data_IF_882892616310
#
_entry.id   IF_882892616310
#
_cell.length_a   1.000
_cell.length_b   1.000
_cell.length_c   1.000
_cell.angle_alpha   90.00
_cell.angle_beta   90.00
_cell.angle_gamma   90.00
#
_symmetry.space_group_name_H-M   'P 1'
#
loop_
_entity.id
_entity.type
_entity.pdbx_description
1 polymer ?
#
# COMPACT_ATOMS: atom_id res chain seq x y z
N UNK A 1 14.17 16.08 -7.62
CA UNK A 1 14.31 15.33 -6.60
C UNK A 1 14.86 13.84 -6.98
N UNK A 2 14.31 13.60 -8.39
CA UNK A 2 15.02 12.21 -9.06
C UNK A 2 15.95 13.22 -10.30
N UNK A 3 17.67 13.05 -9.75
CA UNK A 3 18.04 14.26 -10.95
C UNK A 3 19.84 12.67 -10.80
N UNK A 4 19.34 11.93 -10.48
CA UNK A 4 20.58 10.89 -10.76
C UNK A 4 19.78 9.22 -11.34
N UNK A 5 20.83 8.54 -12.32
CA UNK A 5 20.33 8.11 -12.97
C UNK A 5 20.13 6.09 -12.15
N UNK A 6 18.54 6.45 -12.24
CA UNK A 6 17.67 5.38 -11.40
C UNK A 6 18.13 3.87 -11.89
N UNK A 7 19.20 3.77 -12.88
CA UNK A 7 19.73 2.41 -13.18
C UNK A 7 20.45 1.94 -12.64
N UNK A 8 20.87 2.43 -11.40
CA UNK A 8 21.98 1.76 -10.61
C UNK A 8 21.11 0.98 -9.50
N UNK A 9 19.98 1.64 -8.96
CA UNK A 9 19.10 0.77 -8.02
C UNK A 9 18.38 -0.48 -8.03
N UNK A 10 18.83 -1.03 -6.52
CA UNK A 10 18.05 -2.48 -6.76
C UNK A 10 16.65 -2.66 -6.30
N UNK A 11 15.71 -2.83 -7.45
CA UNK A 11 14.63 -3.60 -7.05
C UNK A 11 14.49 -4.67 -6.64
N UNK A 12 13.44 -4.61 -5.78
CA UNK A 12 12.73 -5.43 -4.61
C UNK A 12 11.41 -5.48 -4.73
N UNK A 13 11.28 -7.03 -5.82
CA UNK A 13 9.35 -7.01 -6.07
C UNK A 13 8.56 -8.24 -5.06
N UNK A 14 7.68 -7.26 -4.78
CA UNK A 14 6.76 -8.54 -4.24
C UNK A 14 6.55 -9.84 -5.02
N UNK A 15 6.96 -11.05 -4.67
CA UNK A 15 6.67 -12.41 -4.88
C UNK A 15 7.54 -12.73 -5.41
N UNK A 16 8.86 -12.14 -5.33
CA UNK A 16 9.95 -12.88 -5.42
C UNK A 16 10.62 -13.60 -4.43
N UNK A 17 9.89 -13.16 -3.28
CA UNK A 17 10.33 -13.44 -2.15
C UNK A 17 9.53 -13.15 -1.13
N UNK A 18 9.66 -14.10 0.47
CA UNK A 18 8.38 -14.16 1.43
C UNK A 18 8.82 -12.98 1.69
N UNK A 19 7.56 -12.01 2.00
CA UNK A 19 7.33 -10.80 2.30
C UNK A 19 8.44 -10.04 3.38
N UNK A 20 8.65 -10.73 4.91
CA UNK A 20 9.59 -10.79 5.90
C UNK A 20 11.08 -10.73 5.40
N UNK A 21 11.47 -11.42 4.37
CA UNK A 21 12.89 -11.84 3.92
C UNK A 21 12.67 -10.41 2.75
N UNK A 22 11.80 -9.32 1.83
CA UNK A 22 11.81 -8.48 1.33
C UNK A 22 12.02 -7.73 1.92
N UNK A 23 11.58 -7.17 3.04
CA UNK A 23 11.80 -6.18 4.11
C UNK A 23 13.47 -6.45 4.72
N UNK A 24 13.94 -7.46 5.02
CA UNK A 24 14.51 -7.22 5.99
C UNK A 24 16.33 -7.36 5.15
N UNK A 25 16.04 -7.83 3.83
CA UNK A 25 16.22 -7.29 2.27
C UNK A 25 16.67 -5.64 1.97
N UNK A 26 15.74 -5.44 2.39
CA UNK A 26 15.03 -3.49 1.86
C UNK A 26 15.99 -3.19 3.15
N UNK A 27 15.85 -3.51 4.52
CA UNK A 27 16.50 -3.00 5.28
C UNK A 27 18.24 -2.67 5.27
N UNK A 28 18.61 -3.74 4.36
CA UNK A 28 20.15 -4.00 4.16
C UNK A 28 20.74 -3.49 3.15
N UNK A 29 20.20 -2.79 2.38
CA UNK A 29 20.25 -2.14 1.00
C UNK A 29 20.17 -1.05 0.72
N UNK A 30 21.27 -0.52 0.58
CA UNK A 30 21.43 0.68 0.61
C UNK A 30 21.07 1.23 -0.91
N UNK A 31 20.27 2.19 -1.28
CA UNK A 31 20.00 2.53 -3.01
C UNK A 31 19.02 1.15 -3.73
N UNK A 32 17.84 0.86 -2.66
CA UNK A 32 17.09 0.04 -2.95
C UNK A 32 15.66 0.29 -3.20
N UNK A 33 14.54 -0.06 -4.09
CA UNK A 33 12.79 0.40 -4.03
C UNK A 33 12.21 -0.90 -3.92
N UNK A 34 11.71 -0.94 -3.18
CA UNK A 34 10.45 -2.02 -2.36
C UNK A 34 9.44 -1.95 -3.62
N UNK A 35 8.97 -2.29 -4.22
CA UNK A 35 7.47 -2.61 -4.43
C UNK A 35 6.36 -3.81 -4.47
N UNK A 36 5.57 -2.90 -3.28
CA UNK A 36 4.99 -3.71 -2.47
C UNK A 36 3.46 -3.25 -2.89
N UNK A 37 2.23 -4.34 -3.12
CA UNK A 37 0.92 -4.13 -3.25
C UNK A 37 0.01 -3.88 -1.87
N UNK A 38 -1.20 -4.64 -2.02
CA UNK A 38 -2.08 -4.61 -0.39
C UNK A 38 -1.03 -4.77 0.93
N UNK A 39 -0.01 -5.81 0.64
CA UNK A 39 -0.14 -6.55 1.99
C UNK A 39 1.27 -6.15 2.54
N UNK A 40 2.06 -4.90 1.98
CA UNK A 40 2.90 -3.89 2.26
C UNK A 40 1.93 -2.34 3.14
N UNK A 41 0.65 -2.13 3.11
CA UNK A 41 -0.18 -1.58 3.40
C UNK A 41 0.21 -1.75 5.48
N UNK A 42 0.34 -2.52 5.87
CA UNK A 42 -0.05 -2.95 6.86
C UNK A 42 1.28 -3.63 7.40
N UNK A 43 1.82 -3.44 8.85
CA UNK A 43 3.10 -4.16 9.41
C UNK A 43 4.35 -3.79 8.81
N UNK A 44 4.30 -3.03 8.25
CA UNK A 44 5.96 -2.05 7.31
C UNK A 44 6.18 -1.14 8.01
N UNK A 45 7.60 -1.58 9.71
CA UNK A 45 8.26 -1.07 9.89
C UNK A 45 9.86 -1.07 9.45
N UNK A 46 9.96 0.00 9.21
CA UNK A 46 11.53 0.11 8.83
C UNK A 46 11.79 1.79 8.66
N UNK A 47 12.77 1.74 10.29
CA UNK A 47 13.52 3.25 11.10
C UNK A 47 14.32 3.49 10.06
N UNK A 48 14.81 4.88 10.17
CA UNK A 48 15.57 5.34 9.91
C UNK A 48 16.15 5.71 8.71
N UNK A 49 17.61 5.66 7.81
CA UNK A 49 17.75 5.60 6.91
C UNK A 49 17.19 4.42 5.77
N UNK A 50 17.17 3.92 6.36
CA UNK A 50 16.56 2.72 5.11
C UNK A 50 15.16 3.01 4.52
N UNK A 51 14.35 3.71 4.98
CA UNK A 51 13.43 4.52 4.16
C UNK A 51 13.34 5.79 4.42
N UNK A 52 13.48 6.18 3.10
CA UNK A 52 13.73 8.08 3.21
C UNK A 52 12.47 8.54 2.27
N UNK A 53 11.77 7.75 1.42
CA UNK A 53 10.70 8.07 0.74
C UNK A 53 9.19 6.67 0.71
N UNK A 54 8.22 7.22 0.41
CA UNK A 54 7.19 6.48 0.49
C UNK A 54 6.05 7.23 -0.46
N UNK A 55 5.96 6.03 -1.56
CA UNK A 55 5.74 6.50 -2.48
C UNK A 55 3.72 5.56 -3.00
N UNK A 56 2.89 6.14 -2.81
CA UNK A 56 1.58 5.81 -2.39
C UNK A 56 0.70 5.82 -3.76
N UNK A 57 0.54 5.27 -5.07
CA UNK A 57 0.24 5.21 -6.31
C UNK A 57 -1.22 5.25 -6.12
N UNK A 58 -1.98 4.62 -5.18
CA UNK A 58 -3.51 4.75 -4.90
C UNK A 58 -3.54 4.24 -3.86
N UNK A 59 -5.27 5.06 -2.98
CA UNK A 59 -5.33 4.11 -1.53
C UNK A 59 -5.92 2.66 -1.85
N UNK A 60 -6.16 2.19 -0.91
CA UNK A 60 -6.18 0.89 -1.03
C UNK A 60 -8.28 0.59 -0.56
N UNK A 61 -8.59 1.15 -1.67
CA UNK A 61 -10.20 1.53 -1.15
C UNK A 61 -10.71 -0.23 -1.65
N UNK A 62 -11.80 -0.70 -1.08
CA UNK A 62 -12.17 -2.18 -1.17
C UNK A 62 -13.28 -1.77 -2.33
N UNK A 63 -12.86 -3.09 -3.47
CA UNK A 63 -13.80 -3.73 -4.68
C UNK A 63 -15.71 -2.69 -4.49
N UNK A 64 -16.08 -1.96 -4.64
CA UNK A 64 -17.32 -1.98 -4.75
C UNK A 64 -18.02 -2.97 -4.73
N UNK A 65 -18.37 -3.76 -5.82
CA UNK A 65 -18.65 -5.02 -6.26
C UNK A 65 -18.62 -6.15 -5.43
N UNK A 66 -18.08 -6.30 -4.67
CA UNK A 66 -17.54 -7.65 -3.62
C UNK A 66 -19.49 -7.44 -3.08
N UNK A 67 -19.75 -8.03 -2.69
CA UNK A 67 -21.32 -8.49 -1.72
C UNK A 67 -21.45 -7.90 -1.11
N UNK A 68 -20.12 -8.02 0.15
CA UNK A 68 -20.43 -7.55 1.72
C UNK A 68 -20.23 -6.01 1.60
N UNK A 69 -19.24 -5.63 0.58
CA UNK A 69 -19.22 -3.92 0.50
C UNK A 69 -20.55 -3.59 -0.41
N UNK A 70 -20.88 -4.18 -1.40
CA UNK A 70 -22.28 -3.31 -2.24
C UNK A 70 -23.31 -3.76 -0.49
N UNK A 71 -23.57 -4.41 -0.17
CA UNK A 71 -24.98 -4.51 1.10
C UNK A 71 -24.31 -3.40 2.01
N UNK A 72 -22.84 -3.17 2.30
CA UNK A 72 -23.00 -2.03 2.79
C UNK A 72 -23.20 -1.01 2.97
N UNK A 73 -22.89 -0.48 1.46
CA UNK A 73 -23.10 0.42 0.50
C UNK A 73 -24.35 0.99 0.53
N UNK A 74 -24.99 0.23 0.05
CA UNK A 74 -27.32 0.33 -0.07
C UNK A 74 -27.53 0.61 1.26
N UNK A 75 -27.27 -0.14 2.15
CA UNK A 75 -27.43 0.11 3.86
C UNK A 75 -27.38 1.72 4.07
N UNK A 76 -26.07 2.14 3.83
CA UNK A 76 -25.80 3.70 4.39
C UNK A 76 -26.57 4.33 3.24
N UNK A 77 -27.17 4.21 1.84
CA UNK A 77 -28.17 5.19 1.28
C UNK A 77 -29.29 4.98 1.58
N UNK A 78 -29.90 3.75 2.06
CA UNK A 78 -31.23 3.81 2.36
C UNK A 78 -31.23 4.88 3.70
N UNK A 79 -30.43 5.28 4.27
CA UNK A 79 -30.39 5.99 5.56
C UNK A 79 -29.71 7.21 5.19
N UNK A 80 -30.20 7.34 3.57
CA UNK A 80 -29.26 8.83 3.33
C UNK A 80 -28.14 9.14 3.74
N UNK A 81 -26.74 8.25 3.80
CA UNK A 81 -25.55 8.56 4.14
C UNK A 81 -24.86 7.95 3.25
N UNK A 82 -24.06 9.24 2.98
CA UNK A 82 -22.26 9.29 1.76
C UNK A 82 -21.76 7.55 2.02
N UNK A 83 -22.10 6.94 1.51
CA UNK A 83 -20.68 5.48 1.54
C UNK A 83 -19.96 5.87 1.39
N UNK A 84 -19.01 6.19 0.62
CA UNK A 84 -18.07 7.00 0.11
C UNK A 84 -17.61 7.62 1.86
N UNK A 85 -17.96 8.67 2.17
CA UNK A 85 -17.44 8.96 3.47
C UNK A 85 -17.79 8.57 4.67
N UNK A 86 -18.45 7.60 4.84
CA UNK A 86 -19.32 6.82 6.06
C UNK A 86 -18.42 5.72 6.04
N UNK A 87 -18.12 5.12 4.79
CA UNK A 87 -17.32 3.46 4.88
C UNK A 87 -15.93 3.25 3.96
N UNK A 88 -16.31 4.06 2.81
CA UNK A 88 -15.06 3.61 2.27
C UNK A 88 -13.75 4.63 2.65
N UNK A 89 -13.72 5.75 2.90
CA UNK A 89 -12.60 6.63 3.77
C UNK A 89 -12.41 6.04 4.67
N UNK A 90 -13.20 5.67 5.56
CA UNK A 90 -12.69 5.32 7.00
C UNK A 90 -11.61 4.02 6.95
N UNK A 91 -12.07 3.48 6.09
CA UNK A 91 -11.15 1.83 5.40
C UNK A 91 -9.92 1.73 4.94
N UNK A 92 -9.24 2.73 4.38
CA UNK A 92 -8.07 3.51 3.66
C UNK A 92 -7.14 3.38 4.64
#
# INVERSE_FOLDING_TARGET
LLKEDVTTLKILRQGDMPRYLLLEEFKKSEGSVLLGTSSFWQGVDVPGKALQCVIITKLPFSVPNEPVVEAKMEFLQAQNKNPFLHYQLPQA
#
